data_IF_994824689511
#
_entry.id   IF_994824689511
#
_cell.length_a   1.000
_cell.length_b   1.000
_cell.length_c   1.000
_cell.angle_alpha   90.00
_cell.angle_beta   90.00
_cell.angle_gamma   90.00
#
_symmetry.space_group_name_H-M   'P 1'
#
loop_
_entity.id
_entity.type
_entity.pdbx_description
1 polymer ?
#
# COMPACT_ATOMS: atom_id res chain seq x y z
N UNK A 1 -13.20 -11.44 -16.55
CA UNK A 1 -13.57 -10.61 -15.39
C UNK A 1 -12.98 -11.76 -13.98
N UNK A 2 -11.89 -11.00 -13.26
CA UNK A 2 -12.07 -11.82 -11.84
C UNK A 2 -13.17 -11.19 -11.13
N UNK A 3 -13.90 -12.32 -10.17
CA UNK A 3 -15.02 -11.98 -9.79
C UNK A 3 -14.16 -11.66 -8.00
N UNK A 4 -14.69 -10.44 -7.73
CA UNK A 4 -14.55 -10.42 -6.11
C UNK A 4 -14.55 -11.56 -5.46
N UNK A 5 -13.66 -11.43 -3.98
CA UNK A 5 -14.10 -12.71 -3.12
C UNK A 5 -14.35 -12.27 -1.60
N UNK A 6 -14.64 -10.65 -1.38
CA UNK A 6 -14.77 -10.03 -0.22
C UNK A 6 -16.19 -9.91 -0.16
N UNK A 7 -17.19 -10.58 -0.84
CA UNK A 7 -18.35 -10.09 -1.33
C UNK A 7 -19.35 -8.44 -1.39
N UNK A 8 -18.23 -7.66 -1.96
CA UNK A 8 -18.80 -6.38 -2.06
C UNK A 8 -19.14 -6.26 -3.88
N UNK A 9 -19.35 -5.39 -4.49
CA UNK A 9 -19.47 -5.10 -5.82
C UNK A 9 -18.07 -5.13 -6.66
N UNK A 10 -16.39 -4.72 -5.33
CA UNK A 10 -15.98 -4.63 -6.16
C UNK A 10 -15.23 -5.90 -6.82
N UNK A 11 -14.05 -5.91 -7.61
CA UNK A 11 -13.84 -6.78 -8.55
C UNK A 11 -12.62 -7.88 -7.92
N UNK A 12 -12.04 -8.86 -8.61
CA UNK A 12 -10.69 -9.21 -8.04
C UNK A 12 -9.39 -8.78 -7.94
N UNK A 13 -9.07 -7.83 -8.17
CA UNK A 13 -7.82 -6.65 -8.54
C UNK A 13 -8.30 -5.74 -7.05
N UNK A 14 -9.46 -5.29 -7.35
CA UNK A 14 -9.61 -4.19 -6.17
C UNK A 14 -9.71 -5.15 -4.25
N UNK A 15 -10.40 -6.10 -4.75
CA UNK A 15 -10.30 -6.96 -3.40
C UNK A 15 -8.83 -7.72 -3.12
N UNK A 16 -7.69 -7.69 -4.17
CA UNK A 16 -6.43 -8.86 -3.83
C UNK A 16 -5.54 -7.33 -3.31
N UNK A 17 -5.99 -5.66 -3.73
CA UNK A 17 -5.37 -4.64 -3.52
C UNK A 17 -5.47 -4.34 -1.77
N UNK A 18 -6.70 -4.43 -1.65
CA UNK A 18 -7.57 -3.98 -0.18
C UNK A 18 -6.60 -4.96 1.18
N UNK A 19 -7.24 -6.53 0.56
CA UNK A 19 -6.57 -7.58 1.66
C UNK A 19 -4.75 -7.19 1.90
N UNK A 20 -4.54 -7.24 0.52
CA UNK A 20 -2.41 -7.02 0.92
C UNK A 20 -2.44 -5.81 1.28
N UNK A 21 -2.80 -4.93 1.18
CA UNK A 21 -2.51 -3.11 1.96
C UNK A 21 -2.63 -3.35 3.46
N UNK A 22 -4.23 -4.20 3.70
CA UNK A 22 -4.37 -5.12 4.88
C UNK A 22 -3.33 -5.50 5.95
N UNK A 23 -2.78 -6.39 4.78
CA UNK A 23 -1.57 -7.20 5.90
C UNK A 23 -0.23 -6.14 6.04
N UNK A 24 0.11 -5.54 4.80
CA UNK A 24 1.27 -4.79 4.46
C UNK A 24 1.94 -4.24 5.68
N UNK A 25 0.96 -3.61 6.65
CA UNK A 25 1.67 -2.98 8.05
C UNK A 25 2.71 -4.29 8.92
N UNK A 26 2.14 -5.28 8.99
CA UNK A 26 2.44 -6.09 9.77
C UNK A 26 3.73 -7.19 9.18
N UNK A 27 3.46 -7.57 8.09
CA UNK A 27 4.85 -7.66 6.87
C UNK A 27 6.26 -6.81 7.59
N UNK A 28 5.27 -5.66 7.27
CA UNK A 28 6.91 -4.08 7.95
C UNK A 28 7.35 -4.31 9.15
N UNK A 29 6.16 -4.71 9.68
CA UNK A 29 7.13 -4.88 11.46
C UNK A 29 7.27 -6.03 11.66
N UNK A 30 6.86 -6.89 10.86
CA UNK A 30 7.86 -8.45 11.14
C UNK A 30 9.49 -8.27 11.01
N UNK A 31 9.41 -7.65 9.38
CA UNK A 31 10.49 -7.14 8.84
C UNK A 31 11.77 -6.25 9.45
N UNK A 32 11.37 -5.36 10.18
CA UNK A 32 11.50 -4.30 11.73
C UNK A 32 12.49 -5.51 12.65
N UNK A 33 11.62 -6.28 12.87
CA UNK A 33 12.21 -7.63 14.06
C UNK A 33 13.13 -7.87 13.34
N UNK A 34 12.75 -8.62 12.18
CA UNK A 34 14.33 -9.34 11.55
C UNK A 34 15.08 -8.79 11.49
N UNK A 35 15.25 -7.17 11.22
CA UNK A 35 16.46 -6.15 11.38
C UNK A 35 17.04 -6.07 12.64
N UNK A 36 16.27 -5.82 13.80
CA UNK A 36 16.45 -5.68 15.21
C UNK A 36 17.64 -6.93 15.54
N UNK A 37 17.34 -8.48 15.39
CA UNK A 37 17.85 -9.64 15.28
C UNK A 37 18.86 -9.54 14.71
N UNK A 38 19.37 -8.60 13.73
CA UNK A 38 20.70 -8.52 12.99
C UNK A 38 20.38 -9.64 11.57
N UNK A 39 19.43 -10.20 10.89
CA UNK A 39 18.61 -10.84 9.93
C UNK A 39 18.86 -9.84 9.17
N UNK A 40 19.73 -8.95 8.62
CA UNK A 40 19.65 -8.09 7.51
C UNK A 40 19.24 -8.42 5.99
N UNK A 41 19.67 -9.60 5.49
CA UNK A 41 19.69 -10.40 4.56
C UNK A 41 18.15 -10.48 4.15
N UNK A 42 17.64 -11.00 4.93
CA UNK A 42 16.08 -11.23 4.99
C UNK A 42 15.61 -9.99 5.60
N UNK A 43 15.48 -8.96 6.34
CA UNK A 43 14.89 -7.56 6.09
C UNK A 43 15.23 -7.06 4.84
N UNK A 44 16.26 -6.90 4.21
CA UNK A 44 16.35 -6.67 2.73
C UNK A 44 15.77 -7.00 2.03
N UNK A 45 15.30 -8.47 1.40
CA UNK A 45 14.79 -9.75 0.93
C UNK A 45 13.00 -9.23 1.15
N UNK A 46 12.29 -9.18 1.92
CA UNK A 46 11.73 -8.59 2.11
C UNK A 46 11.09 -7.34 1.80
N UNK A 47 11.64 -6.24 2.46
CA UNK A 47 11.60 -5.41 1.97
C UNK A 47 11.58 -5.28 0.14
N UNK A 48 12.45 -5.58 -0.76
CA UNK A 48 12.65 -5.58 -2.45
C UNK A 48 11.23 -6.22 -2.62
N UNK A 49 10.67 -7.89 -1.92
CA UNK A 49 9.62 -8.21 -2.68
C UNK A 49 8.53 -7.67 -2.31
N UNK A 50 8.10 -7.08 -1.15
CA UNK A 50 7.13 -5.64 -0.77
C UNK A 50 6.90 -5.26 -1.86
N UNK A 51 7.97 -4.32 -1.79
CA UNK A 51 7.91 -3.18 -2.79
C UNK A 51 7.51 -3.54 -4.57
N UNK A 52 8.38 -4.33 -4.93
CA UNK A 52 8.02 -5.09 -6.43
C UNK A 52 6.66 -5.47 -6.39
N UNK A 53 5.87 -6.31 -5.40
CA UNK A 53 4.66 -6.84 -4.95
C UNK A 53 3.75 -5.78 -5.22
N UNK A 54 3.64 -4.68 -4.17
CA UNK A 54 3.55 -3.59 -4.10
C UNK A 54 2.49 -2.82 -5.04
N UNK A 55 4.30 -2.03 -5.87
CA UNK A 55 4.05 -1.38 -7.05
C UNK A 55 3.41 -2.46 -8.34
N UNK A 56 3.55 -3.86 -8.82
CA UNK A 56 2.60 -4.57 -9.21
C UNK A 56 1.31 -4.52 -9.41
N UNK A 57 0.88 -4.48 -8.03
CA UNK A 57 -0.67 -4.66 -7.35
C UNK A 57 -0.86 -2.95 -7.97
N UNK A 58 -0.27 -2.10 -7.64
CA UNK A 58 -0.40 -0.17 -7.83
C UNK A 58 -1.04 -0.43 -9.34
N UNK A 59 -0.07 -0.79 -10.02
CA UNK A 59 -0.08 -0.94 -11.91
C UNK A 59 -1.14 -1.84 -12.24
N UNK A 60 -1.96 -2.62 -11.56
CA UNK A 60 -2.92 -3.00 -11.94
C UNK A 60 -4.16 -2.68 -11.38
N UNK A 61 -3.83 -2.17 -10.17
CA UNK A 61 -5.27 -1.09 -10.28
C UNK A 61 -5.77 0.39 -10.88
N UNK A 62 -4.43 0.92 -11.29
CA UNK A 62 -4.56 1.62 -12.25
C UNK A 62 -4.99 1.30 -13.68
N UNK A 63 -4.56 0.32 -14.07
CA UNK A 63 -5.02 -0.64 -15.43
C UNK A 63 -6.51 -1.07 -15.57
N UNK A 64 -6.73 -1.30 -14.01
CA UNK A 64 -8.31 -1.86 -13.70
C UNK A 64 -9.44 0.03 -13.96
N UNK A 65 -8.45 1.07 -13.36
CA UNK A 65 -9.70 1.91 -13.35
C UNK A 65 -9.75 2.46 -14.74
N UNK A 66 -8.65 2.68 -15.80
CA UNK A 66 -8.65 2.66 -17.00
C UNK A 66 -9.12 2.43 -17.99
N UNK A 67 -9.37 1.08 -17.67
CA UNK A 67 -9.47 -0.25 -18.87
C UNK A 67 -10.82 -1.09 -18.02
N UNK A 68 -11.02 -1.22 -16.82
CA UNK A 68 -11.54 -2.17 -16.51
C UNK A 68 -12.67 -2.05 -16.05
N UNK A 69 -13.33 -2.36 -15.32
CA UNK A 69 -15.41 -2.36 -14.90
C UNK A 69 -14.98 -1.19 -13.70
N UNK A 70 -14.03 -1.25 -12.45
CA UNK A 70 -13.99 -0.49 -11.28
C UNK A 70 -14.81 0.66 -11.55
N UNK A 71 -14.30 1.82 -12.04
CA UNK A 71 -15.03 2.39 -12.09
C UNK A 71 -16.68 2.48 -12.11
N UNK A 72 -17.11 1.90 -13.41
CA UNK A 72 -18.32 1.79 -13.32
C UNK A 72 -19.40 1.21 -11.94
N UNK A 73 -18.03 0.15 -11.20
CA UNK A 73 -18.44 -0.39 -9.94
C UNK A 73 -18.84 0.57 -8.90
N UNK A 74 -17.84 1.16 -8.24
CA UNK A 74 -17.89 2.73 -8.00
C UNK A 74 -18.90 3.45 -8.21
N UNK A 75 -19.05 3.94 -9.04
CA UNK A 75 -20.14 4.21 -9.50
C UNK A 75 -21.60 4.33 -9.34
N UNK A 76 -21.83 2.94 -8.52
CA UNK A 76 -23.00 2.55 -7.88
C UNK A 76 -23.27 2.84 -6.53
N UNK A 77 -22.07 3.18 -5.63
CA UNK A 77 -22.00 3.27 -4.62
C UNK A 77 -22.70 4.75 -4.08
N UNK A 78 -23.21 5.01 -2.97
CA UNK A 78 -24.42 5.74 -2.14
C UNK A 78 -23.34 6.84 -1.71
N UNK A 79 -21.84 6.83 -1.87
CA UNK A 79 -20.86 8.02 -1.85
C UNK A 79 -20.72 8.43 -3.35
N UNK A 80 -21.28 7.67 -4.29
CA UNK A 80 -20.67 7.71 -5.33
C UNK A 80 -21.27 9.96 -5.50
N UNK A 81 -19.92 10.69 -6.15
CA UNK A 81 -19.74 12.27 -6.25
C UNK A 81 -19.44 12.80 -5.08
N UNK A 82 -19.61 12.35 -3.82
CA UNK A 82 -19.75 12.70 -2.96
C UNK A 82 -18.83 13.62 -2.41
N UNK A 83 -18.91 14.51 -1.47
CA UNK A 83 -17.39 15.56 -1.02
C UNK A 83 -16.85 14.46 -0.27
N UNK A 84 -17.36 13.83 1.03
CA UNK A 84 -16.65 12.93 1.55
C UNK A 84 -15.63 11.92 0.72
N UNK A 85 -16.16 11.12 -0.29
CA UNK A 85 -15.37 10.42 -1.09
C UNK A 85 -14.13 10.89 -1.58
N UNK A 86 -14.32 12.17 -2.18
CA UNK A 86 -13.26 13.14 -2.96
C UNK A 86 -12.47 13.08 -1.93
N UNK A 87 -12.76 13.93 -0.40
CA UNK A 87 -11.68 13.96 0.51
C UNK A 87 -10.61 12.75 0.74
N UNK A 88 -11.57 11.50 1.22
CA UNK A 88 -10.82 10.43 1.48
C UNK A 88 -10.08 9.83 0.40
N UNK A 89 -10.24 10.13 -0.93
CA UNK A 89 -9.13 9.59 -1.87
C UNK A 89 -8.33 10.53 -1.80
N UNK A 90 -8.43 12.28 -1.51
CA UNK A 90 -7.40 12.59 -1.94
C UNK A 90 -6.06 12.88 -0.46
N UNK A 91 -6.68 11.96 0.93
CA UNK A 91 -6.15 11.70 1.84
C UNK A 91 -5.27 10.66 1.42
N UNK A 92 -6.03 9.49 0.73
CA UNK A 92 -5.13 8.43 0.73
C UNK A 92 -3.80 8.43 -0.36
N UNK A 93 -4.42 9.56 -1.72
CA UNK A 93 -3.37 9.35 -2.46
C UNK A 93 -1.91 10.51 -1.66
N UNK A 94 -2.35 11.05 -0.86
CA UNK A 94 -1.16 11.78 -0.19
C UNK A 94 -0.41 11.01 0.45
N UNK A 95 -0.77 9.89 1.58
CA UNK A 95 0.01 9.17 2.05
C UNK A 95 0.30 8.25 1.20
N UNK A 96 -0.31 7.43 0.08
CA UNK A 96 -0.06 6.41 -0.74
C UNK A 96 1.04 6.58 -1.35
N UNK A 97 1.28 7.99 -2.11
CA UNK A 97 2.47 8.20 -2.75
C UNK A 97 3.87 9.27 -2.09
N UNK A 98 3.46 9.58 -1.08
CA UNK A 98 4.82 9.98 0.22
C UNK A 98 5.35 8.78 0.52
N UNK A 99 4.51 7.88 1.05
CA UNK A 99 4.86 7.04 1.61
C UNK A 99 6.17 5.64 0.77
N UNK A 100 5.25 5.65 -0.40
CA UNK A 100 5.85 4.79 -1.37
C UNK A 100 7.05 5.52 -2.07
N UNK A 101 7.22 6.64 -2.25
CA UNK A 101 8.69 7.40 -2.88
C UNK A 101 9.45 7.51 -1.93
N UNK A 102 9.27 7.87 -0.44
CA UNK A 102 10.40 7.18 0.63
C UNK A 102 10.29 6.01 0.93
N UNK A 103 9.66 4.95 0.68
CA UNK A 103 10.62 3.58 0.65
C UNK A 103 11.31 3.41 -0.47
N UNK A 104 10.84 3.62 -1.85
CA UNK A 104 11.70 3.25 -2.87
C UNK A 104 12.90 3.89 -2.52
N UNK A 105 12.99 5.24 -2.22
CA UNK A 105 14.28 6.35 -1.73
C UNK A 105 14.95 5.54 -0.77
N UNK A 106 14.21 4.72 0.41
CA UNK A 106 14.97 4.07 1.45
C UNK A 106 15.38 2.69 1.16
N UNK A 107 14.36 1.99 0.29
CA UNK A 107 15.52 1.02 0.22
C UNK A 107 16.75 1.31 -0.98
N UNK A 108 16.45 2.00 -2.16
CA UNK A 108 17.78 2.48 -3.08
C UNK A 108 19.03 2.93 -2.89
N UNK A 109 18.26 3.57 -1.52
CA UNK A 109 19.80 4.06 -0.91
C UNK A 109 20.21 2.86 0.21
N UNK A 110 19.46 2.03 1.11
CA UNK A 110 20.40 1.18 1.82
C UNK A 110 21.32 -0.17 0.85
N UNK A 111 20.25 -0.13 -0.21
CA UNK A 111 21.44 -1.01 -1.80
C UNK A 111 22.54 -0.26 -1.89
N UNK A 112 22.81 0.77 -1.33
CA UNK A 112 23.71 1.63 -2.02
C UNK A 112 24.84 2.18 -0.75
N UNK A 113 24.35 1.48 0.38
CA UNK A 113 25.29 1.72 1.40
C UNK A 113 25.60 0.44 2.15
N UNK A 114 24.50 -0.75 1.65
CA UNK A 114 25.35 -1.79 2.07
C UNK A 114 26.42 -2.67 1.96
N UNK A 115 27.10 -3.55 2.84
CA UNK A 115 26.79 -3.80 4.07
C UNK A 115 27.07 -2.49 5.71
N UNK A 116 27.65 -1.50 4.85
CA UNK A 116 28.46 -0.73 5.80
C UNK A 116 27.27 -0.51 7.52
N UNK A 117 27.48 -0.24 8.17
CA UNK A 117 27.11 -0.39 10.01
C UNK A 117 25.83 0.63 10.02
N UNK A 118 24.57 0.57 10.20
CA UNK A 118 23.60 1.51 9.40
C UNK A 118 23.57 2.69 10.69
N UNK A 119 22.80 4.13 9.61
CA UNK A 119 23.08 5.25 10.57
C UNK A 119 21.58 5.01 11.51
N UNK A 120 21.55 5.90 12.65
CA UNK A 120 20.20 6.22 12.70
C UNK A 120 19.29 6.81 11.84
N UNK A 121 19.53 7.84 10.94
CA UNK A 121 18.72 8.04 10.31
C UNK A 121 17.86 7.01 9.47
N UNK A 122 18.20 5.88 9.00
CA UNK A 122 17.78 4.55 8.30
C UNK A 122 16.80 4.12 9.32
N UNK A 123 16.38 3.94 10.42
CA UNK A 123 15.68 3.72 11.52
C UNK A 123 14.30 4.92 11.62
N UNK A 124 14.79 6.75 11.44
CA UNK A 124 13.96 7.20 11.55
C UNK A 124 13.22 7.58 10.25
N UNK A 125 13.88 6.91 8.99
CA UNK A 125 13.25 6.87 8.04
C UNK A 125 12.16 6.07 8.01
N UNK A 126 12.54 5.10 8.37
CA UNK A 126 11.86 3.38 8.09
C UNK A 126 10.46 4.00 9.11
N UNK A 127 10.32 4.49 9.95
CA UNK A 127 9.37 4.45 11.06
C UNK A 127 8.38 5.50 10.02
N UNK A 128 8.84 6.71 9.54
CA UNK A 128 7.95 7.55 8.77
C UNK A 128 7.05 7.16 7.89
N UNK A 129 8.26 6.27 7.14
CA UNK A 129 7.25 5.09 5.95
C UNK A 129 6.88 4.27 6.54
N UNK A 130 7.14 3.79 7.42
CA UNK A 130 5.75 2.70 8.19
C UNK A 130 4.52 3.46 8.76
N UNK A 131 4.32 4.65 9.26
CA UNK A 131 3.31 5.55 9.94
C UNK A 131 2.20 5.57 8.44
N UNK A 132 3.17 5.91 7.37
CA UNK A 132 2.47 6.61 5.96
C UNK A 132 1.71 5.23 5.45
N UNK A 133 2.24 4.11 5.52
CA UNK A 133 1.96 3.03 5.05
C UNK A 133 0.66 2.14 6.16
N UNK A 134 0.75 2.57 7.11
CA UNK A 134 -0.54 2.21 8.42
C UNK A 134 -1.50 2.86 7.58
N UNK A 135 -1.38 4.82 7.25
CA UNK A 135 -2.32 5.42 7.13
C UNK A 135 -2.76 5.27 5.12
N UNK A 136 -2.01 5.39 4.39
CA UNK A 136 -2.37 4.62 3.33
C UNK A 136 -3.54 3.44 3.77
N UNK A 137 -2.68 2.45 4.22
CA UNK A 137 -3.87 0.76 4.62
C UNK A 137 -5.14 1.57 5.31
N UNK A 138 -5.60 2.08 6.01
CA UNK A 138 -6.76 2.65 6.77
C UNK A 138 -7.58 2.97 6.33
N UNK A 139 -6.61 4.16 4.99
CA UNK A 139 -7.84 4.68 4.43
C UNK A 139 -8.25 4.12 2.89
N UNK A 140 -7.15 3.11 2.16
CA UNK A 140 -7.61 2.36 0.89
C UNK A 140 -8.69 1.23 1.25
N UNK A 141 -8.85 0.87 3.15
CA UNK A 141 -10.19 0.46 3.52
C UNK A 141 -10.84 1.00 3.30
N UNK A 142 -11.54 2.01 3.74
CA UNK A 142 -12.01 3.32 4.30
C UNK A 142 -13.04 3.73 2.74
N UNK A 143 -11.92 3.63 1.88
CA UNK A 143 -12.18 3.86 0.11
C UNK A 143 -13.35 2.94 -0.39
N UNK A 144 -12.71 1.63 -0.20
CA UNK A 144 -13.41 0.16 -0.28
C UNK A 144 -14.50 0.16 0.07
N UNK A 145 -14.62 0.50 1.61
CA UNK A 145 -15.80 0.07 2.22
C UNK A 145 -16.75 1.37 1.25
N UNK A 146 -16.40 2.41 1.48
CA UNK A 146 -17.28 3.65 0.85
C UNK A 146 -17.68 3.48 -0.69
N UNK A 147 -16.92 2.97 -1.77
CA UNK A 147 -16.70 2.89 -3.07
C UNK A 147 -17.22 1.48 -3.45
N UNK A 148 -17.62 0.09 -2.83
CA UNK A 148 -17.71 -1.05 -3.36
C UNK A 148 -18.54 -1.53 -2.22
N UNK A 149 -18.44 -1.02 -1.08
CA UNK A 149 -19.68 -2.26 0.24
C UNK A 149 -21.21 -1.29 0.19
N UNK A 150 -21.13 -0.06 -0.17
CA UNK A 150 -22.12 0.43 0.64
C UNK A 150 -22.53 1.48 -0.46
#
# INVERSE_FOLDING_TARGET
MIEGFLGTRADGIVDTVVAVSGILPFVLLYSFFLASRGRYRLHKKIQSIMLLATFALVIALEADIRFGTISKAAAQSSFSGSLALGVFFVIHLAFAISSFAGWVWLVAKSYRTYPKPFHFAHKRWGLIVFVGLCMTSITGWILYLMAFAW
#
